data_IF_158281438907
#
_entry.id   IF_158281438907
#
_cell.length_a   1.000
_cell.length_b   1.000
_cell.length_c   1.000
_cell.angle_alpha   90.00
_cell.angle_beta   90.00
_cell.angle_gamma   90.00
#
_symmetry.space_group_name_H-M   'P 1'
#
loop_
_entity.id
_entity.type
_entity.pdbx_description
1 polymer ?
#
# COMPACT_ATOMS: atom_id res chain seq x y z
N UNK A 1 -5.96 -9.33 5.34
CA UNK A 1 -6.84 -7.69 5.85
C UNK A 1 -4.98 -6.64 6.09
N UNK A 2 -3.98 -7.52 5.93
CA UNK A 2 -3.31 -6.95 5.54
C UNK A 2 -2.38 -5.33 4.88
N UNK A 3 -3.38 -5.18 3.93
CA UNK A 3 -3.70 -4.06 2.97
C UNK A 3 -3.87 -2.44 3.85
N UNK A 4 -4.05 -2.72 5.15
CA UNK A 4 -4.67 -1.30 5.88
C UNK A 4 -3.14 -0.91 6.52
N UNK A 5 -2.59 -1.20 6.67
CA UNK A 5 -0.94 -1.36 6.72
C UNK A 5 0.28 -1.53 5.94
N UNK A 6 0.11 -2.52 5.32
CA UNK A 6 1.25 -2.95 4.03
C UNK A 6 0.61 -2.74 3.14
N UNK A 7 1.53 -2.74 2.03
CA UNK A 7 0.92 -2.77 0.19
C UNK A 7 0.80 -4.44 0.10
N UNK A 8 0.03 -4.93 -0.28
CA UNK A 8 -0.52 -6.27 -0.44
C UNK A 8 0.14 -7.18 -1.69
N UNK A 9 0.60 -5.80 -2.54
CA UNK A 9 1.07 -6.54 -3.71
C UNK A 9 2.04 -5.14 -4.40
N UNK A 10 2.80 -5.89 -5.65
CA UNK A 10 3.19 -4.37 -6.20
C UNK A 10 2.46 -3.83 -7.25
N UNK A 11 2.41 -2.69 -7.45
CA UNK A 11 1.67 -2.01 -8.42
C UNK A 11 2.01 -2.66 -9.73
N UNK A 12 3.14 -2.76 -10.59
CA UNK A 12 3.58 -3.67 -12.00
C UNK A 12 3.22 -4.66 -11.73
N UNK A 13 2.39 -5.73 -10.91
CA UNK A 13 2.38 -6.82 -11.05
C UNK A 13 0.79 -7.46 -10.66
N UNK A 14 -0.24 -5.93 -10.69
CA UNK A 14 -1.58 -5.89 -10.66
C UNK A 14 -2.19 -6.37 -12.01
N UNK A 15 -3.48 -7.10 -11.88
CA UNK A 15 -4.21 -7.09 -13.41
C UNK A 15 -5.68 -7.18 -12.93
N UNK A 16 -5.84 -6.62 -13.78
CA UNK A 16 -7.58 -6.09 -12.92
C UNK A 16 -8.29 -6.41 -13.98
N UNK A 17 -9.44 -6.69 -13.51
CA UNK A 17 -10.86 -7.18 -14.68
C UNK A 17 -11.63 -5.77 -14.82
N UNK A 18 -11.97 -6.00 -15.99
CA UNK A 18 -12.55 -4.50 -16.42
C UNK A 18 -13.86 -4.00 -15.62
N UNK A 19 -14.46 -5.52 -15.49
CA UNK A 19 -15.19 -5.30 -14.38
C UNK A 19 -15.27 -4.24 -12.84
N UNK A 20 -14.22 -4.49 -12.47
CA UNK A 20 -13.68 -3.71 -11.55
C UNK A 20 -13.99 -2.02 -11.35
N UNK A 21 -14.02 -1.69 -12.31
CA UNK A 21 -14.02 -0.72 -12.82
C UNK A 21 -15.23 -0.32 -12.89
N UNK A 22 -16.33 -0.70 -13.49
CA UNK A 22 -17.82 -0.68 -13.35
C UNK A 22 -18.05 -0.24 -11.94
N UNK A 23 -17.60 -1.08 -11.08
CA UNK A 23 -18.22 -1.37 -9.30
C UNK A 23 -17.78 -0.46 -8.82
N UNK A 24 -16.18 0.29 -8.76
CA UNK A 24 -15.42 0.90 -7.95
C UNK A 24 -14.84 2.62 -8.50
N UNK A 25 -15.14 2.53 -10.04
CA UNK A 25 -14.50 3.49 -10.68
C UNK A 25 -12.89 3.59 -10.93
N UNK A 26 -12.89 4.31 -11.49
CA UNK A 26 -11.35 4.15 -12.73
C UNK A 26 -10.68 4.95 -11.70
N UNK A 27 -9.17 5.54 -11.62
CA UNK A 27 -8.10 5.79 -10.82
C UNK A 27 -8.46 7.35 -10.79
N UNK A 28 -8.03 7.38 -9.08
CA UNK A 28 -9.26 9.12 -8.71
C UNK A 28 -7.67 10.05 -9.19
N UNK A 29 -7.51 10.57 -10.02
CA UNK A 29 -6.81 11.89 -10.39
C UNK A 29 -6.02 13.21 -9.42
N UNK A 30 -6.87 12.59 -8.34
CA UNK A 30 -6.08 13.56 -7.77
C UNK A 30 -5.52 12.90 -6.71
N UNK A 31 -5.21 12.04 -6.84
CA UNK A 31 -3.73 11.26 -6.09
C UNK A 31 -2.59 11.52 -7.29
N UNK A 32 -1.91 12.29 -7.31
CA UNK A 32 -0.80 12.63 -7.95
C UNK A 32 0.45 11.36 -7.74
N UNK A 33 0.44 10.02 -6.96
CA UNK A 33 0.97 8.93 -6.41
C UNK A 33 0.12 8.77 -5.18
N UNK A 34 0.59 6.83 -5.13
CA UNK A 34 -0.28 6.66 -4.52
C UNK A 34 -1.64 5.92 -5.30
N UNK A 35 -2.09 6.33 -6.02
CA UNK A 35 -3.12 6.02 -6.73
C UNK A 35 -3.95 4.41 -7.20
N UNK A 36 -2.99 3.61 -6.96
CA UNK A 36 -3.05 1.83 -6.43
C UNK A 36 -3.41 1.87 -5.16
N UNK A 37 -3.14 2.38 -4.14
CA UNK A 37 -3.37 2.26 -2.48
C UNK A 37 -4.76 2.18 -2.75
N UNK A 38 -5.10 4.32 -3.19
CA UNK A 38 -6.29 4.80 -3.29
C UNK A 38 -7.60 3.61 -3.64
N UNK A 39 -7.16 3.13 -5.13
CA UNK A 39 -7.56 2.21 -5.84
C UNK A 39 -8.28 0.99 -4.79
N UNK A 40 -7.49 0.29 -4.33
CA UNK A 40 -7.32 -0.76 -3.68
C UNK A 40 -7.74 -0.71 -2.22
N UNK A 41 -8.11 0.54 -1.88
CA UNK A 41 -8.75 0.86 -0.66
C UNK A 41 -10.23 1.04 -1.23
N UNK A 42 -10.53 1.34 -2.09
CA UNK A 42 -12.20 1.06 -2.97
C UNK A 42 -12.67 -0.11 -3.00
N UNK A 43 -11.56 -1.13 -3.56
CA UNK A 43 -12.19 -2.19 -4.09
C UNK A 43 -11.98 -2.64 -2.58
N UNK A 44 -11.45 -3.03 -1.40
CA UNK A 44 -11.74 -3.31 -0.10
C UNK A 44 -12.67 -3.02 0.64
N UNK A 45 -13.22 -1.55 0.47
CA UNK A 45 -14.64 -1.33 1.33
C UNK A 45 -15.53 -1.94 0.58
N UNK A 46 -16.07 -2.47 -1.02
CA UNK A 46 -16.82 -2.93 -1.29
C UNK A 46 -16.75 -4.47 -1.84
N UNK A 47 -15.56 -5.11 -0.77
CA UNK A 47 -15.07 -6.23 -0.28
C UNK A 47 -14.51 -6.94 -1.73
N UNK A 48 -14.56 -6.37 -2.56
CA UNK A 48 -14.23 -7.24 -3.87
C UNK A 48 -12.97 -8.48 -3.35
N UNK A 49 -13.12 -9.60 -3.87
CA UNK A 49 -12.19 -10.63 -3.82
C UNK A 49 -10.64 -10.67 -4.69
N UNK A 50 -10.15 -10.40 -3.99
CA UNK A 50 -8.24 -9.97 -4.67
C UNK A 50 -7.46 -11.16 -3.81
N UNK A 51 -6.72 -11.72 -5.24
CA UNK A 51 -5.87 -13.41 -4.94
C UNK A 51 -4.30 -13.03 -5.25
N UNK A 52 -3.68 -13.56 -4.99
CA UNK A 52 -2.01 -13.56 -5.45
C UNK A 52 -1.63 -15.03 -6.43
N UNK A 53 -0.95 -15.07 -7.42
CA UNK A 53 -0.62 -16.12 -8.20
C UNK A 53 0.54 -16.36 -7.40
N UNK A 54 0.87 -17.76 -7.06
CA UNK A 54 1.81 -18.26 -5.90
C UNK A 54 3.32 -18.29 -6.79
N UNK A 55 3.21 -18.00 -8.56
CA UNK A 55 4.50 -17.88 -9.13
C UNK A 55 5.36 -16.90 -9.42
N UNK A 56 6.65 -16.61 -9.10
CA UNK A 56 6.92 -15.16 -9.26
C UNK A 56 7.15 -15.20 -10.96
N UNK A 57 6.47 -13.86 -11.34
CA UNK A 57 6.10 -13.83 -12.57
C UNK A 57 6.36 -12.26 -13.22
N UNK A 58 7.50 -11.72 -12.16
CA UNK A 58 8.13 -10.46 -12.01
C UNK A 58 9.27 -10.31 -11.86
N UNK A 59 10.33 -10.19 -12.02
CA UNK A 59 11.71 -9.30 -12.36
C UNK A 59 11.21 -7.66 -11.42
N UNK A 60 11.37 -7.48 -10.37
CA UNK A 60 11.84 -5.92 -9.70
C UNK A 60 12.97 -5.36 -9.25
N UNK A 61 13.08 -4.23 -9.89
CA UNK A 61 14.49 -3.42 -9.58
C UNK A 61 13.98 -2.69 -8.24
N UNK A 62 14.74 -3.08 -7.82
CA UNK A 62 14.43 -2.69 -5.92
C UNK A 62 15.97 -1.33 -5.70
N UNK A 63 16.73 -0.85 -6.54
CA UNK A 63 17.58 -0.37 -6.57
C UNK A 63 17.08 1.34 -5.92
N UNK A 64 17.38 1.93 -5.28
CA UNK A 64 16.84 3.58 -4.99
C UNK A 64 15.49 3.53 -4.50
N UNK A 65 14.84 2.57 -4.10
CA UNK A 65 13.39 2.79 -3.79
C UNK A 65 13.52 3.09 -2.32
N UNK A 66 14.55 2.84 -1.36
CA UNK A 66 14.37 3.26 -0.22
C UNK A 66 14.46 4.80 -0.34
N UNK A 67 15.43 5.48 -0.92
CA UNK A 67 15.59 6.98 -1.07
C UNK A 67 14.34 7.38 -1.46
N UNK A 68 13.88 7.15 -2.30
CA UNK A 68 12.75 7.72 -2.98
C UNK A 68 11.36 7.45 -2.20
N UNK A 69 11.08 6.39 -1.32
CA UNK A 69 10.47 6.28 -0.35
C UNK A 69 10.55 7.37 1.09
N UNK A 70 11.68 7.44 1.47
CA UNK A 70 12.22 8.31 2.90
C UNK A 70 11.94 9.57 2.95
N UNK A 71 11.71 10.18 2.05
CA UNK A 71 11.76 11.96 1.76
C UNK A 71 10.41 11.82 2.30
N UNK A 72 9.58 13.22 3.21
CA UNK A 72 8.92 13.79 4.07
C UNK A 72 7.77 13.97 2.67
N UNK A 73 8.01 14.70 1.64
CA UNK A 73 7.01 14.58 0.46
C UNK A 73 6.03 13.09 0.15
N UNK A 74 7.35 11.76 -0.04
CA UNK A 74 6.18 10.97 0.27
C UNK A 74 6.11 9.84 1.24
N UNK A 75 6.42 10.64 2.41
CA UNK A 75 5.45 10.12 3.43
C UNK A 75 4.27 10.93 3.95
N UNK A 76 4.28 12.04 3.48
CA UNK A 76 2.64 13.04 3.39
C UNK A 76 1.70 12.56 2.52
N UNK A 77 1.95 12.14 1.55
CA UNK A 77 1.31 11.07 -0.04
C UNK A 77 0.80 10.07 0.50
N UNK A 78 1.73 9.37 1.60
CA UNK A 78 1.18 8.16 1.77
C UNK A 78 -0.01 8.02 3.13
N UNK A 79 0.37 8.80 4.20
CA UNK A 79 -0.51 9.18 4.65
C UNK A 79 -1.81 9.76 4.17
N UNK A 80 -1.65 10.25 3.02
CA UNK A 80 -2.97 10.80 2.61
C UNK A 80 -3.69 9.52 1.66
N UNK A 81 -3.32 8.96 1.20
CA UNK A 81 -3.53 7.68 0.68
C UNK A 81 -4.41 6.47 1.66
N UNK A 82 -3.31 6.53 2.61
CA UNK A 82 -3.96 5.55 4.05
C UNK A 82 -5.29 6.19 4.78
N UNK A 83 -5.28 6.84 4.74
CA UNK A 83 -6.43 7.88 5.25
C UNK A 83 -7.47 8.01 4.49
N UNK A 84 -7.29 7.88 2.91
CA UNK A 84 -8.78 8.02 1.74
C UNK A 84 -9.31 7.01 2.18
N UNK A 85 -9.16 5.71 2.61
CA UNK A 85 -10.46 4.92 2.83
C UNK A 85 -10.36 4.53 4.92
N UNK A 86 -11.43 4.48 5.28
CA UNK A 86 -11.84 4.35 6.68
C UNK A 86 -11.85 2.73 6.88
N UNK A 87 -11.35 2.33 8.11
CA UNK A 87 -11.40 1.49 8.71
C UNK A 87 -12.32 1.49 10.14
N UNK A 88 -13.31 0.55 10.65
CA UNK A 88 -14.01 0.45 11.66
C UNK A 88 -13.45 -0.34 12.61
N UNK A 89 -12.25 -0.83 12.50
CA UNK A 89 -11.86 -1.46 13.30
C UNK A 89 -10.94 -0.76 14.01
N UNK A 90 -10.57 -0.66 15.20
CA UNK A 90 -9.49 -0.27 16.02
C UNK A 90 -8.05 -0.15 15.80
N UNK A 91 -7.96 -1.84 15.72
CA UNK A 91 -6.65 -2.63 15.50
C UNK A 91 -5.85 -2.02 14.16
N UNK A 92 -6.89 -2.15 13.37
CA UNK A 92 -6.49 -1.39 11.39
C UNK A 92 -5.75 -0.26 12.21
N UNK A 93 -6.41 0.65 12.48
CA UNK A 93 -6.12 1.81 13.08
C UNK A 93 -4.79 2.16 13.65
N UNK A 94 -4.69 1.19 14.44
CA UNK A 94 -3.30 1.61 15.08
C UNK A 94 -2.15 0.97 14.38
N UNK A 95 -2.28 -0.02 14.04
CA UNK A 95 -1.57 -0.67 12.52
C UNK A 95 -1.16 0.01 11.45
N UNK A 96 -1.93 1.17 11.27
CA UNK A 96 -1.73 2.00 10.12
C UNK A 96 -0.77 3.45 10.77
N UNK A 97 -1.42 3.77 11.95
CA UNK A 97 -0.51 4.85 12.55
C UNK A 97 0.95 3.98 12.71
N UNK A 98 1.27 2.98 13.59
CA UNK A 98 2.74 2.53 13.58
C UNK A 98 3.23 2.07 12.33
N UNK A 99 2.44 1.90 11.40
CA UNK A 99 3.56 1.92 9.86
C UNK A 99 3.61 2.92 9.16
N UNK A 100 2.91 4.69 9.89
CA UNK A 100 3.58 5.77 9.13
C UNK A 100 4.79 5.63 10.21
N UNK A 101 4.67 5.76 11.57
CA UNK A 101 5.60 5.86 12.53
C UNK A 101 7.06 5.66 12.78
N UNK A 102 7.38 4.36 11.84
CA UNK A 102 8.03 3.48 11.68
C UNK A 102 9.17 3.83 10.65
N UNK A 103 8.13 5.06 9.97
CA UNK A 103 9.18 5.62 8.67
C UNK A 103 9.66 6.76 9.05
N UNK A 104 9.94 7.11 10.47
CA UNK A 104 10.54 8.61 11.11
C UNK A 104 11.72 7.62 11.73
N UNK A 105 11.69 6.28 11.84
CA UNK A 105 12.74 5.57 12.23
C UNK A 105 14.17 5.66 11.38
N UNK A 106 15.64 5.71 12.09
CA UNK A 106 16.27 5.45 11.33
C UNK A 106 16.59 4.26 10.01
N UNK A 107 17.37 4.38 9.02
CA UNK A 107 17.56 3.33 7.86
C UNK A 107 17.34 1.93 8.17
N UNK A 108 18.65 1.81 9.39
CA UNK A 108 18.91 0.33 9.83
C UNK A 108 17.98 -0.02 10.39
N UNK A 109 17.11 0.66 11.55
CA UNK A 109 16.20 -0.29 11.87
C UNK A 109 14.82 -0.40 11.34
N UNK A 110 14.43 0.08 9.81
CA UNK A 110 13.61 -0.08 9.45
C UNK A 110 13.69 -0.82 8.62
N UNK A 111 15.26 -1.49 7.96
CA UNK A 111 15.79 -2.60 7.33
C UNK A 111 15.75 -3.83 8.71
N UNK A 112 15.62 -3.86 9.79
CA UNK A 112 15.53 -4.69 10.27
C UNK A 112 14.51 -5.13 10.81
N UNK A 113 13.16 -4.43 11.12
CA UNK A 113 12.13 -4.48 11.05
C UNK A 113 11.20 -5.01 10.57
N UNK A 114 11.92 -4.75 8.77
CA UNK A 114 10.98 -5.40 7.99
C UNK A 114 11.25 -6.73 7.40
N UNK A 115 13.24 -6.85 8.12
CA UNK A 115 13.36 -8.27 7.69
C UNK A 115 12.49 -9.48 8.81
N UNK A 116 12.36 -8.67 9.80
CA UNK A 116 11.87 -9.21 10.81
C UNK A 116 10.36 -9.74 10.60
N UNK A 117 9.78 -8.72 9.95
CA UNK A 117 8.09 -8.28 9.95
C UNK A 117 7.85 -9.48 8.57
N UNK A 118 8.80 -9.53 7.60
CA UNK A 118 8.33 -10.48 6.38
C UNK A 118 8.50 -12.07 6.54
N UNK A 119 8.42 -12.42 7.71
CA UNK A 119 8.79 -13.90 7.59
C UNK A 119 7.58 -14.21 9.08
#
# INVERSE_FOLDING_TARGET
>A
NFFHYRSAFIHPTVVFRRSLFEKIGFYNETFYTAQDIELCGRALQKKIQISNLQEPLLYYRIEGIQSRRSNLAAIKRQIFSKYSFNTLSIKYNILKILSILLRFLPVFIRKWSYKKLRY
#
